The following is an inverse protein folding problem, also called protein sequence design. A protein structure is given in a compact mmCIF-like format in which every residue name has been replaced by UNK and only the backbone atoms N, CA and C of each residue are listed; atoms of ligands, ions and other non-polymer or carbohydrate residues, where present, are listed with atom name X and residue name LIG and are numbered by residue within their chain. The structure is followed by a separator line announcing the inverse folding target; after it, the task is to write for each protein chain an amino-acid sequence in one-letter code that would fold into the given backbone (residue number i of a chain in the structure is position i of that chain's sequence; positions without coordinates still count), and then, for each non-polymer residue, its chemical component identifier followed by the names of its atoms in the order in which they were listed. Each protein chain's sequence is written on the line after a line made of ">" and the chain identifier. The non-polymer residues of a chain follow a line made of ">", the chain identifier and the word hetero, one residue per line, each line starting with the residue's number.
data_IF_253905348627
#
_entry.id   IF_253905348627
#
_cell.length_a   1.000
_cell.length_b   1.000
_cell.length_c   1.000
_cell.angle_alpha   90.00
_cell.angle_beta   90.00
_cell.angle_gamma   90.00
#
_symmetry.space_group_name_H-M   'P 1'
#
loop_
_entity.id
_entity.type
_entity.pdbx_description
1 polymer ?
#
# COMPACT_ATOMS: atom_id res chain seq x y z
N UNK A 1 -3.95 2.44 15.57
CA UNK A 1 -4.40 2.72 16.93
C UNK A 1 -4.68 4.21 17.21
N UNK A 2 -5.95 4.91 17.17
CA UNK A 2 -6.14 5.96 18.15
C UNK A 2 -5.95 6.55 18.62
N UNK A 3 -5.39 7.86 18.64
CA UNK A 3 -4.70 8.38 19.91
C UNK A 3 -5.96 9.23 20.71
N UNK A 4 -7.02 10.03 19.80
CA UNK A 4 -7.62 11.30 20.53
C UNK A 4 -8.80 10.22 21.58
N UNK A 5 -8.77 11.05 22.87
CA UNK A 5 -9.56 9.85 23.80
C UNK A 5 -11.30 10.61 23.92
N UNK A 6 -11.45 11.47 23.13
CA UNK A 6 -12.96 11.79 23.40
C UNK A 6 -13.86 11.54 22.20
N UNK A 7 -14.47 10.64 21.72
CA UNK A 7 -15.57 10.54 20.75
C UNK A 7 -15.85 11.45 19.59
N UNK A 8 -15.90 12.78 19.93
CA UNK A 8 -15.70 13.72 18.74
C UNK A 8 -14.58 13.86 18.50
N UNK A 9 -13.40 14.06 18.90
CA UNK A 9 -12.28 14.15 17.99
C UNK A 9 -11.10 12.61 17.61
N UNK A 10 -11.89 11.41 18.00
CA UNK A 10 -11.88 10.46 17.38
C UNK A 10 -12.05 10.52 15.71
N UNK A 11 -13.44 11.02 15.94
CA UNK A 11 -14.29 10.75 14.26
C UNK A 11 -13.65 11.80 13.43
N UNK A 12 -13.13 13.09 13.95
CA UNK A 12 -12.16 13.92 13.43
C UNK A 12 -10.87 13.15 12.96
N UNK A 13 -10.06 12.15 13.87
CA UNK A 13 -9.10 11.56 13.39
C UNK A 13 -9.10 10.80 12.48
N UNK A 14 -10.49 9.96 12.16
CA UNK A 14 -10.52 9.11 11.46
C UNK A 14 -10.92 9.82 9.87
N UNK A 15 -11.41 10.98 9.87
CA UNK A 15 -11.22 11.58 9.13
C UNK A 15 -10.52 12.05 8.15
N UNK A 16 -8.90 13.24 9.03
CA UNK A 16 -7.48 13.00 8.36
C UNK A 16 -7.40 11.72 8.00
N UNK A 17 -7.05 10.62 8.44
CA UNK A 17 -6.69 9.12 8.22
C UNK A 17 -7.32 9.22 6.88
N UNK A 18 -8.88 8.91 6.87
CA UNK A 18 -9.31 9.36 5.23
C UNK A 18 -8.65 10.07 4.15
N UNK A 19 -8.41 11.85 4.57
CA UNK A 19 -8.20 12.09 3.59
C UNK A 19 -6.36 12.29 3.04
N UNK A 20 -5.68 11.69 4.22
CA UNK A 20 -4.77 11.38 4.00
C UNK A 20 -4.53 10.31 3.17
N UNK A 21 -5.25 8.91 3.13
CA UNK A 21 -5.27 7.69 2.20
C UNK A 21 -5.71 8.02 0.61
N UNK A 22 -6.78 9.03 0.77
CA UNK A 22 -7.27 9.43 -0.21
C UNK A 22 -6.05 10.35 -1.22
N UNK A 23 -5.60 11.29 -0.31
CA UNK A 23 -4.39 12.12 -0.99
C UNK A 23 -3.59 10.97 -2.03
N UNK A 24 -2.90 10.32 -1.30
CA UNK A 24 -1.72 9.41 -1.52
C UNK A 24 -2.49 8.39 -2.86
N UNK A 25 -4.15 7.94 -2.51
CA UNK A 25 -4.79 7.37 -3.46
C UNK A 25 -4.41 8.11 -5.05
N UNK A 26 -4.99 9.19 -5.00
CA UNK A 26 -5.19 10.86 -6.12
C UNK A 26 -3.46 10.19 -6.67
N UNK A 27 -3.03 10.43 -6.00
CA UNK A 27 -1.06 10.71 -5.89
C UNK A 27 -0.82 9.55 -6.81
N UNK A 28 -1.00 8.16 -6.16
CA UNK A 28 -1.02 6.95 -7.62
C UNK A 28 -1.76 6.59 -8.90
N UNK A 29 -3.11 7.62 -8.50
CA UNK A 29 -3.63 7.24 -9.68
C UNK A 29 -3.45 8.59 -11.22
N UNK A 30 -2.75 9.21 -10.60
CA UNK A 30 -1.78 10.33 -11.25
C UNK A 30 -0.55 9.86 -11.94
N UNK A 31 0.40 9.32 -10.95
CA UNK A 31 1.22 8.47 -11.04
C UNK A 31 1.23 7.48 -12.40
N UNK A 32 0.47 6.54 -12.47
CA UNK A 32 0.00 5.27 -12.81
C UNK A 32 -0.83 5.91 -14.19
N UNK A 33 -1.28 6.73 -14.19
CA UNK A 33 -1.80 7.34 -15.81
C UNK A 33 -1.41 7.78 -16.53
N UNK A 34 -0.10 8.80 -15.54
CA UNK A 34 0.75 9.02 -16.38
C UNK A 34 1.80 8.26 -16.93
N UNK A 35 2.33 7.61 -16.73
CA UNK A 35 3.76 6.56 -16.76
C UNK A 35 3.30 5.16 -17.15
N UNK A 36 1.74 4.85 -17.15
CA UNK A 36 1.63 3.69 -17.68
C UNK A 36 1.36 2.03 -17.11
N UNK A 37 1.67 2.94 -15.78
CA UNK A 37 1.49 1.44 -14.74
C UNK A 37 -0.16 1.64 -14.01
N UNK A 38 -0.75 0.60 -13.86
CA UNK A 38 -2.14 0.11 -13.11
C UNK A 38 -1.45 1.20 -11.69
N UNK A 39 -2.91 1.99 -11.81
CA UNK A 39 -2.56 2.45 -10.29
C UNK A 39 -2.91 1.72 -9.27
N UNK A 40 -3.84 0.77 -8.95
CA UNK A 40 -4.23 -0.34 -8.20
C UNK A 40 -2.59 -1.00 -7.75
N UNK A 41 -1.93 -1.53 -9.10
CA UNK A 41 -0.59 -2.06 -8.58
C UNK A 41 0.62 -1.28 -7.67
N UNK A 42 0.40 -0.07 -7.95
CA UNK A 42 1.14 0.66 -7.31
C UNK A 42 1.71 0.93 -5.26
N UNK A 43 2.78 0.78 -4.85
CA UNK A 43 2.76 0.47 -3.40
C UNK A 43 2.14 1.75 -2.39
N UNK A 44 0.98 1.67 -1.64
CA UNK A 44 1.05 2.51 -0.94
C UNK A 44 2.14 3.19 -0.08
N UNK A 45 2.84 2.19 0.73
CA UNK A 45 3.49 2.70 1.53
C UNK A 45 5.26 3.19 0.65
N UNK A 46 5.13 2.39 -0.57
CA UNK A 46 6.20 3.37 -1.55
C UNK A 46 5.93 4.79 -1.85
N UNK A 47 4.95 5.42 -2.01
CA UNK A 47 4.14 6.34 -2.33
C UNK A 47 3.85 7.11 -1.41
N UNK A 48 4.16 6.24 -0.19
CA UNK A 48 3.97 7.57 1.32
C UNK A 48 5.47 8.06 1.34
N UNK A 49 6.51 6.88 1.68
CA UNK A 49 7.74 7.44 1.77
C UNK A 49 8.55 8.21 0.83
N UNK A 50 8.31 8.10 -0.39
CA UNK A 50 8.41 9.09 -1.37
C UNK A 50 8.13 10.41 -1.28
N UNK A 51 6.52 10.60 -1.25
CA UNK A 51 5.65 11.84 -0.86
C UNK A 51 6.70 12.58 0.15
N UNK A 52 6.94 11.97 1.55
CA UNK A 52 7.46 12.52 2.70
C UNK A 52 9.01 13.20 2.30
N UNK A 53 9.62 12.62 1.52
CA UNK A 53 10.81 12.43 1.52
C UNK A 53 10.66 14.00 0.04
N UNK A 54 9.63 14.35 -0.58
CA UNK A 54 9.51 15.38 -1.66
C UNK A 54 9.09 16.26 -0.77
N UNK A 55 8.38 16.43 0.23
CA UNK A 55 7.39 17.38 0.79
C UNK A 55 8.87 18.78 0.83
N UNK A 56 9.74 19.05 1.52
CA UNK A 56 10.49 19.67 1.91
C UNK A 56 10.91 20.36 0.55
N UNK A 57 11.29 20.14 -0.53
CA UNK A 57 11.21 20.46 -1.78
C UNK A 57 10.34 21.03 -2.71
N UNK A 58 9.27 20.46 -2.55
CA UNK A 58 8.34 21.09 -2.83
C UNK A 58 7.42 22.47 -2.01
N UNK A 59 7.99 22.39 -1.06
CA UNK A 59 7.69 23.50 -0.24
C UNK A 59 9.16 24.49 -0.60
N UNK A 60 10.36 24.21 -0.99
CA UNK A 60 11.41 25.34 -0.85
C UNK A 60 11.32 25.60 -2.18
N UNK A 61 10.81 25.35 -3.52
CA UNK A 61 10.46 25.78 -4.88
C UNK A 61 9.99 26.79 -5.36
N UNK A 62 10.08 27.15 -6.40
CA UNK A 62 9.58 28.50 -7.19
C UNK A 62 8.47 27.93 -7.89
N UNK A 63 7.10 28.50 -8.34
CA UNK A 63 6.45 27.82 -9.27
C UNK A 63 6.95 27.13 -10.50
N UNK A 64 7.57 28.35 -10.73
CA UNK A 64 7.99 27.54 -12.64
C UNK A 64 8.72 26.04 -12.50
N UNK A 65 9.93 25.81 -10.98
CA UNK A 65 10.66 24.61 -10.86
C UNK A 65 9.78 23.27 -10.39
N UNK A 66 8.07 23.63 -9.38
CA UNK A 66 7.56 22.90 -8.89
C UNK A 66 6.95 22.24 -9.52
N UNK A 67 6.31 22.24 -11.00
CA UNK A 67 6.19 21.30 -12.01
C UNK A 67 7.16 20.40 -12.03
N UNK A 68 8.33 20.29 -12.42
CA UNK A 68 9.32 19.78 -12.38
C UNK A 68 9.69 18.45 -11.30
N UNK A 69 9.40 18.97 -10.66
CA UNK A 69 9.65 18.07 -8.96
C UNK A 69 8.74 17.37 -9.00
N UNK A 70 7.57 18.10 -9.05
CA UNK A 70 5.90 17.17 -9.13
C UNK A 70 5.74 15.94 -10.20
N UNK A 71 6.65 16.22 -11.53
CA UNK A 71 6.67 14.97 -12.17
C UNK A 71 7.42 14.13 -12.10
N UNK A 72 8.99 14.40 -11.44
CA UNK A 72 9.41 13.97 -10.68
C UNK A 72 9.41 12.48 -9.79
N UNK A 73 8.67 13.07 -9.12
CA UNK A 73 7.67 12.34 -7.89
C UNK A 73 6.70 10.91 -8.21
N UNK A 74 5.96 11.40 -9.34
CA UNK A 74 5.04 10.56 -10.35
C UNK A 74 5.86 9.53 -11.24
N UNK A 75 6.75 10.06 -11.54
CA UNK A 75 8.05 8.99 -12.10
C UNK A 75 8.50 8.01 -11.01
N UNK A 76 8.93 8.89 -10.02
CA UNK A 76 9.71 7.37 -9.03
C UNK A 76 8.44 6.27 -8.07
N UNK A 77 7.02 7.35 -8.20
CA UNK A 77 5.95 6.26 -7.66
C UNK A 77 5.79 5.09 -8.71
N UNK A 78 5.80 5.75 -10.30
CA UNK A 78 5.27 4.54 -11.03
C UNK A 78 6.04 3.76 -11.15
N UNK A 79 7.54 3.83 -10.94
CA UNK A 79 8.14 2.32 -10.79
C UNK A 79 8.48 1.58 -9.20
N UNK A 80 7.82 2.08 -8.43
CA UNK A 80 6.98 0.65 -7.29
C UNK A 80 6.19 0.72 -7.13
N UNK A 81 6.12 -0.61 -8.28
CA UNK A 81 4.61 -1.13 -8.60
C UNK A 81 5.44 -2.57 -7.43
N UNK A 82 4.17 -2.87 -7.06
CA UNK A 82 4.24 -4.69 -5.78
C UNK A 82 4.58 -5.27 -7.25
N UNK A 83 5.37 -5.94 -6.77
CA UNK A 83 5.56 -7.06 -7.84
C UNK A 83 4.65 -8.30 -7.35
N UNK A 84 4.83 -8.93 -8.65
CA UNK A 84 3.65 -10.40 -9.01
C UNK A 84 4.18 -11.03 -8.38
N UNK A 85 3.33 -12.27 -7.45
CA UNK A 85 3.71 -13.42 -6.75
C UNK A 85 2.65 -14.26 -6.73
N UNK A 86 3.35 -14.80 -8.14
CA UNK A 86 1.58 -16.22 -8.73
C UNK A 86 2.38 -17.06 -7.85
N UNK A 87 1.48 -18.08 -7.30
CA UNK A 87 1.42 -18.75 -6.08
C UNK A 87 1.67 -18.73 -5.02
N UNK A 88 1.19 -17.74 -4.40
CA UNK A 88 1.51 -17.15 -3.21
C UNK A 88 0.13 -17.38 -2.32
N UNK A 89 -0.24 -18.45 -2.48
CA UNK A 89 -1.42 -19.55 -1.75
C UNK A 89 -0.65 -20.69 -1.10
N UNK A 90 -1.35 -20.23 0.06
CA UNK A 90 -0.69 -21.24 1.33
C UNK A 90 -2.25 -21.95 2.26
N UNK A 91 -1.89 -23.10 2.05
CA UNK A 91 -3.08 -23.29 3.75
C UNK A 91 -3.31 -23.09 4.97
N UNK A 92 -3.92 -22.60 4.86
CA UNK A 92 -4.30 -21.78 6.40
C UNK A 92 -4.11 -22.58 7.35
N UNK A 93 -2.76 -23.70 8.10
CA UNK A 93 -3.22 -24.77 8.98
C UNK A 93 -1.84 -24.07 9.65
N UNK A 94 -1.34 -24.86 10.84
CA UNK A 94 -0.41 -25.08 11.34
C UNK A 94 0.18 -26.47 12.09
N UNK A 95 1.66 -26.72 12.36
CA UNK A 95 2.24 -27.95 12.43
C UNK A 95 2.71 -28.00 14.27
N UNK A 96 2.15 -26.74 14.59
CA UNK A 96 2.22 -27.46 16.52
C UNK A 96 1.01 -25.82 16.81
N UNK A 97 0.71 -26.52 18.23
CA UNK A 97 -0.33 -25.54 19.16
C UNK A 97 0.22 -24.48 20.01
N UNK A 98 -0.38 -23.79 20.49
CA UNK A 98 -1.83 -22.72 20.76
C UNK A 98 -2.19 -21.93 20.19
N UNK A 99 -3.05 -21.94 18.96
CA UNK A 99 -3.74 -21.06 18.42
C UNK A 99 -4.56 -21.84 17.58
N UNK A 100 -6.10 -21.06 17.38
CA UNK A 100 -7.24 -21.60 16.95
C UNK A 100 -6.90 -21.39 15.47
N UNK A 101 -6.26 -22.58 14.70
CA UNK A 101 -6.32 -23.10 13.64
C UNK A 101 -5.80 -24.59 13.71
N UNK A 102 -6.33 -24.77 12.23
CA UNK A 102 -6.43 -26.27 11.82
C UNK A 102 -4.84 -26.88 11.88
N UNK A 103 -4.69 -27.76 12.77
CA UNK A 103 -3.56 -28.62 12.17
C UNK A 103 -3.08 -29.06 11.00
N UNK A 104 -1.74 -29.54 10.94
CA UNK A 104 -1.33 -29.44 9.55
C UNK A 104 -1.66 -31.12 9.28
N UNK A 105 -2.61 -31.61 8.89
CA UNK A 105 -3.03 -33.38 9.02
C UNK A 105 -1.74 -33.99 7.59
N UNK A 106 -1.72 -33.12 6.50
CA UNK A 106 -1.14 -32.94 5.50
C UNK A 106 0.06 -32.95 5.06
N UNK A 107 0.98 -33.16 4.11
CA UNK A 107 2.07 -32.61 3.39
C UNK A 107 1.67 -31.89 2.77
N UNK A 108 2.37 -30.16 3.09
CA UNK A 108 2.07 -29.03 2.77
C UNK A 108 1.87 -28.90 1.28
N UNK A 109 3.04 -29.41 0.18
CA UNK A 109 2.57 -29.93 -0.91
C UNK A 109 1.15 -30.22 -1.59
N UNK A 110 0.42 -31.09 -0.48
CA UNK A 110 -0.85 -32.18 -1.55
C UNK A 110 -1.89 -30.80 -1.11
N UNK A 111 -2.13 -29.95 0.46
CA UNK A 111 -3.02 -29.13 0.87
C UNK A 111 -3.00 -27.66 -0.51
N UNK A 112 -1.52 -27.22 -0.74
CA UNK A 112 -1.43 -26.29 -2.04
C UNK A 112 -1.95 -26.21 -3.19
N UNK A 113 -2.21 -28.26 -3.79
CA UNK A 113 -2.61 -28.33 -5.02
C UNK A 113 -3.86 -28.36 -4.69
N UNK A 114 -4.91 -29.14 -3.53
CA UNK A 114 -6.27 -28.78 -3.07
C UNK A 114 -6.58 -27.01 -3.29
N UNK A 115 -5.89 -26.10 -2.90
CA UNK A 115 -6.23 -24.59 -2.73
C UNK A 115 -6.08 -24.47 -4.57
N UNK A 116 -5.61 -24.87 -5.30
CA UNK A 116 -5.78 -24.45 -6.91
C UNK A 116 -6.48 -25.21 -7.48
N UNK A 117 -7.32 -26.61 -7.54
CA UNK A 117 -8.45 -26.78 -8.03
C UNK A 117 -9.69 -26.39 -6.96
N UNK A 118 -9.81 -25.53 -6.59
CA UNK A 118 -11.12 -25.38 -5.43
C UNK A 118 -11.26 -23.44 -6.45
#
# INVERSE_FOLDING_TARGET
>A
VLRCKTPSMVRKEIYVYLLAYNLLRSLMWSAGTSYGTPPLRLSLQGTRHHLNNFIPQLLAVSSTKLHRIYRTLLKVIAHKAVPERPGRSEARVRKRRPKAYPVMTKPRHELRKQLQTA
#
